data_IF_975057449721
#
_entry.id   IF_975057449721
#
_cell.length_a   1.000
_cell.length_b   1.000
_cell.length_c   1.000
_cell.angle_alpha   90.00
_cell.angle_beta   90.00
_cell.angle_gamma   90.00
#
_symmetry.space_group_name_H-M   'P 1'
#
loop_
_entity.id
_entity.type
_entity.pdbx_description
1 polymer ?
#
# COMPACT_ATOMS: atom_id res chain seq x y z
N UNK A 1 32.32 32.26 20.13
CA UNK A 1 31.54 30.93 20.44
C UNK A 1 30.68 30.79 18.83
N UNK A 2 31.03 30.07 18.38
CA UNK A 2 30.37 30.07 17.07
C UNK A 2 29.07 29.29 17.53
N UNK A 3 27.73 29.64 17.17
CA UNK A 3 26.41 29.27 17.64
C UNK A 3 25.96 28.07 16.73
N UNK A 4 25.85 26.79 17.25
CA UNK A 4 25.53 25.59 17.19
C UNK A 4 24.27 25.90 16.48
N UNK A 5 24.04 25.07 15.07
CA UNK A 5 22.96 25.50 14.30
C UNK A 5 21.68 24.57 15.24
N UNK A 6 20.44 25.35 15.98
CA UNK A 6 19.68 24.81 16.67
C UNK A 6 19.32 22.93 15.98
N UNK A 7 19.08 22.18 16.80
CA UNK A 7 18.73 20.87 16.45
C UNK A 7 17.21 20.98 15.91
N UNK A 8 16.99 20.00 14.34
CA UNK A 8 15.98 20.18 13.54
C UNK A 8 14.77 19.67 14.74
N UNK A 9 13.82 20.61 14.96
CA UNK A 9 12.73 20.38 15.46
C UNK A 9 11.98 19.06 14.70
N UNK A 10 11.80 18.25 15.73
CA UNK A 10 11.31 17.14 15.23
C UNK A 10 9.85 17.24 14.11
N UNK A 11 10.12 16.49 12.98
CA UNK A 11 8.92 16.71 12.12
C UNK A 11 7.95 15.63 12.57
N UNK A 12 6.80 16.40 13.04
CA UNK A 12 5.88 15.54 13.12
C UNK A 12 5.27 14.70 12.18
N UNK A 13 5.10 13.89 12.55
CA UNK A 13 4.81 12.70 11.41
C UNK A 13 3.67 12.91 10.69
N UNK A 14 3.59 13.37 9.57
CA UNK A 14 2.26 13.96 8.12
C UNK A 14 1.13 13.07 8.67
N UNK A 15 0.07 13.61 8.73
CA UNK A 15 -1.25 12.87 8.96
C UNK A 15 -1.27 12.10 7.67
N UNK A 16 -1.21 12.64 6.15
CA UNK A 16 -0.84 12.23 5.02
C UNK A 16 0.53 11.84 4.55
N UNK A 17 0.53 9.92 4.10
CA UNK A 17 1.55 9.58 3.77
C UNK A 17 1.38 8.74 2.83
N UNK A 18 2.07 7.88 2.54
CA UNK A 18 2.06 6.83 1.79
C UNK A 18 1.75 5.64 2.56
N UNK A 19 0.61 5.12 1.43
CA UNK A 19 0.29 3.23 2.06
C UNK A 19 0.79 2.32 1.25
N UNK A 20 0.36 2.49 -0.33
CA UNK A 20 0.93 1.48 -1.21
C UNK A 20 2.14 2.11 -1.64
N UNK A 21 3.07 1.46 -3.18
CA UNK A 21 3.77 1.96 -3.53
C UNK A 21 2.71 2.41 -5.02
N UNK A 22 3.57 4.21 -4.86
CA UNK A 22 3.20 4.82 -6.27
C UNK A 22 4.31 4.57 -7.41
N UNK A 23 3.20 3.88 -8.65
CA UNK A 23 3.93 3.69 -9.64
C UNK A 23 3.67 4.08 -11.25
N UNK A 24 4.40 4.59 -12.41
CA UNK A 24 3.57 4.66 -13.75
C UNK A 24 4.83 3.76 -14.93
N UNK A 25 3.71 3.03 -15.11
CA UNK A 25 4.82 1.99 -16.05
C UNK A 25 4.02 2.05 -17.75
N UNK A 26 5.20 2.34 -18.43
CA UNK A 26 4.73 2.52 -19.66
C UNK A 26 4.94 0.87 -20.79
N UNK A 27 4.25 0.36 -20.93
CA UNK A 27 4.78 -0.62 -21.72
C UNK A 27 4.07 -1.51 -23.42
N UNK A 28 3.69 -2.52 -23.98
CA UNK A 28 3.22 -3.11 -24.57
C UNK A 28 3.75 -2.82 -25.66
N UNK A 29 3.76 -3.92 -26.78
CA UNK A 29 3.80 -3.73 -28.34
C UNK A 29 2.36 -3.74 -28.94
N UNK A 30 1.25 -3.66 -28.96
CA UNK A 30 0.17 -3.66 -29.41
C UNK A 30 -1.01 -4.08 -28.37
N UNK A 31 -1.70 -3.45 -27.96
CA UNK A 31 -1.79 -1.60 -27.91
C UNK A 31 -0.72 -1.63 -26.72
N UNK A 32 0.19 -0.62 -26.91
CA UNK A 32 0.73 0.59 -26.25
C UNK A 32 -0.23 1.36 -24.64
N UNK A 33 0.22 0.51 -23.64
CA UNK A 33 -0.42 1.00 -22.58
C UNK A 33 -0.01 1.64 -21.58
N UNK A 34 -0.40 2.31 -20.26
CA UNK A 34 0.03 2.80 -18.99
C UNK A 34 -0.54 1.67 -17.94
N UNK A 35 -0.04 1.57 -16.96
CA UNK A 35 0.00 1.32 -16.05
C UNK A 35 0.07 2.03 -14.60
N UNK A 36 -0.68 2.92 -13.96
CA UNK A 36 -0.26 3.56 -13.20
C UNK A 36 -1.41 2.92 -11.34
N UNK A 37 -0.45 4.07 -10.36
CA UNK A 37 -1.49 3.47 -9.22
C UNK A 37 -0.74 4.90 -8.25
N UNK A 38 -2.03 5.16 -7.70
CA UNK A 38 -1.94 6.24 -6.88
C UNK A 38 -2.23 5.58 -5.55
N UNK A 39 -1.32 5.82 -4.26
CA UNK A 39 -2.22 5.39 -2.98
C UNK A 39 -1.23 6.44 -1.77
N UNK A 40 -2.85 6.45 -1.16
CA UNK A 40 -2.08 7.36 -0.09
C UNK A 40 -3.04 7.10 1.60
N UNK A 41 -1.87 7.45 2.83
CA UNK A 41 -2.92 6.75 3.98
C UNK A 41 -3.01 8.15 4.83
N UNK A 42 -4.12 8.13 5.23
CA UNK A 42 -4.43 9.51 6.20
C UNK A 42 -5.08 8.69 7.48
N UNK A 43 -3.88 9.88 8.43
CA UNK A 43 -4.87 9.27 10.28
C UNK A 43 -5.66 9.86 10.21
N UNK A 44 -6.34 9.60 10.61
CA UNK A 44 -8.19 10.05 10.70
C UNK A 44 -8.21 10.84 12.32
N UNK A 45 -7.33 10.60 13.32
CA UNK A 45 -7.24 11.41 14.71
C UNK A 45 -5.62 11.79 15.27
N UNK A 46 -5.59 13.10 15.23
CA UNK A 46 -4.31 13.79 15.12
C UNK A 46 -3.71 13.28 16.80
N UNK A 47 -2.55 13.22 16.71
CA UNK A 47 -1.72 12.49 17.92
C UNK A 47 -1.84 13.29 19.32
N UNK A 48 -1.70 14.74 18.55
CA UNK A 48 -2.22 15.66 19.76
C UNK A 48 -3.71 16.02 20.03
N UNK A 49 -4.68 15.43 19.46
CA UNK A 49 -6.24 15.89 19.38
C UNK A 49 -6.30 15.47 20.74
N UNK A 50 -7.44 16.19 20.85
CA UNK A 50 -8.61 15.75 22.24
C UNK A 50 -8.77 14.11 22.03
N UNK A 51 -9.63 13.81 21.01
CA UNK A 51 -9.80 12.36 20.88
C UNK A 51 -8.41 11.33 21.54
N UNK A 52 -7.04 11.33 20.53
CA UNK A 52 -5.61 10.75 21.19
C UNK A 52 -5.40 10.88 22.75
N UNK A 53 -5.92 12.39 23.09
CA UNK A 53 -5.64 12.42 24.35
C UNK A 53 -6.10 11.51 25.58
N UNK A 54 -7.72 11.44 25.35
CA UNK A 54 -8.34 10.92 26.04
C UNK A 54 -8.24 9.40 25.68
N UNK A 55 -8.41 8.83 24.65
CA UNK A 55 -8.28 7.37 24.17
C UNK A 55 -6.57 7.53 23.31
N UNK A 56 -5.18 7.18 23.73
CA UNK A 56 -4.41 7.32 22.98
C UNK A 56 -4.32 6.08 21.82
N UNK A 57 -5.10 4.91 21.34
CA UNK A 57 -4.82 4.11 20.57
C UNK A 57 -5.77 4.49 19.12
N UNK A 58 -6.39 5.33 19.55
CA UNK A 58 -7.17 6.04 18.52
C UNK A 58 -6.27 6.79 17.31
N UNK A 59 -5.05 7.34 17.71
CA UNK A 59 -3.98 7.77 16.52
C UNK A 59 -3.37 6.78 15.47
N UNK A 60 -3.49 5.34 16.09
CA UNK A 60 -3.18 4.74 15.15
C UNK A 60 -4.16 3.94 13.92
N UNK A 61 -5.58 4.81 14.03
CA UNK A 61 -6.29 4.29 12.63
C UNK A 61 -6.16 5.50 11.97
N UNK A 62 -6.49 5.15 10.59
CA UNK A 62 -6.13 5.35 9.14
C UNK A 62 -7.21 4.81 8.39
N UNK A 63 -7.68 5.90 7.24
CA UNK A 63 -7.98 5.53 5.97
C UNK A 63 -6.99 5.47 4.91
N UNK A 64 -6.97 4.59 4.00
CA UNK A 64 -5.66 4.22 3.20
C UNK A 64 -7.28 4.25 1.69
N UNK A 65 -6.04 4.63 0.71
CA UNK A 65 -6.95 4.78 -0.72
C UNK A 65 -5.62 4.37 -1.58
N UNK A 66 -5.86 3.57 -2.49
CA UNK A 66 -5.41 3.02 -3.52
C UNK A 66 -6.16 2.60 -4.92
N UNK A 67 -5.65 3.82 -5.95
CA UNK A 67 -6.80 3.47 -7.13
C UNK A 67 -5.41 2.83 -8.08
N UNK A 68 -5.42 2.06 -9.12
CA UNK A 68 -4.47 0.97 -10.46
C UNK A 68 -5.25 1.71 -11.12
N UNK A 69 -4.64 1.72 -12.48
CA UNK A 69 -5.54 2.39 -13.73
C UNK A 69 -4.93 1.86 -14.77
N UNK A 70 -5.49 0.92 -15.85
CA UNK A 70 -4.55 0.38 -16.57
C UNK A 70 -5.00 1.43 -18.10
N UNK A 71 -4.22 2.18 -18.57
CA UNK A 71 -4.85 3.23 -19.49
C UNK A 71 -4.20 3.24 -21.13
N UNK A 72 -5.12 2.89 -21.62
CA UNK A 72 -4.85 2.33 -23.05
C UNK A 72 -4.15 4.24 -23.86
N UNK A 73 -2.70 3.78 -24.46
CA UNK A 73 -2.29 4.86 -25.50
C UNK A 73 -2.56 5.11 -26.53
N UNK A 74 -3.27 4.36 -27.24
CA UNK A 74 -2.93 4.23 -28.80
C UNK A 74 -4.75 4.33 -29.11
N UNK A 75 -5.43 3.58 -28.19
CA UNK A 75 -6.66 3.59 -28.82
C UNK A 75 -7.19 4.82 -28.76
N UNK A 76 -8.07 4.88 -29.89
CA UNK A 76 -9.44 5.91 -30.43
C UNK A 76 -9.86 6.49 -28.87
N UNK A 77 -9.32 8.28 -28.65
CA UNK A 77 -10.09 8.64 -27.18
C UNK A 77 -8.66 8.09 -25.79
N UNK A 78 -8.26 7.04 -26.08
CA UNK A 78 -7.24 7.05 -24.81
C UNK A 78 -7.93 6.57 -23.75
N UNK A 79 -8.73 5.72 -24.11
CA UNK A 79 -10.08 5.34 -22.87
C UNK A 79 -9.00 4.53 -21.53
N UNK A 80 -9.39 5.05 -20.47
CA UNK A 80 -9.17 3.52 -19.51
C UNK A 80 -9.70 2.63 -19.33
N UNK A 81 -9.00 1.72 -20.02
CA UNK A 81 -9.42 0.23 -20.17
C UNK A 81 -9.60 -0.54 -18.83
N UNK A 82 -8.98 -0.49 -17.30
CA UNK A 82 -9.60 -0.95 -16.21
C UNK A 82 -9.01 -0.10 -15.34
N UNK A 83 -9.87 0.21 -13.85
CA UNK A 83 -9.63 0.78 -13.05
C UNK A 83 -10.16 -0.16 -11.65
N UNK A 84 -9.25 -0.17 -10.99
CA UNK A 84 -9.61 -0.42 -9.18
C UNK A 84 -9.26 0.64 -8.05
N UNK A 85 -10.68 0.77 -7.43
CA UNK A 85 -10.26 1.60 -6.19
C UNK A 85 -10.50 0.87 -4.94
N UNK A 86 -9.42 0.85 -4.35
CA UNK A 86 -9.46 0.44 -2.93
C UNK A 86 -9.40 1.24 -1.50
N UNK A 87 -10.52 1.81 -1.15
CA UNK A 87 -10.45 2.59 -0.18
C UNK A 87 -10.63 0.87 1.22
N UNK A 88 -9.88 1.77 2.15
CA UNK A 88 -9.90 0.91 3.68
C UNK A 88 -9.50 1.58 4.68
N UNK A 89 -9.65 0.85 5.89
CA UNK A 89 -9.73 1.77 6.96
C UNK A 89 -9.02 0.82 7.81
N UNK A 90 -8.21 0.97 8.48
CA UNK A 90 -7.23 0.33 9.32
C UNK A 90 -6.18 0.69 10.47
N UNK A 91 -5.92 0.19 11.24
CA UNK A 91 -5.20 -0.04 12.76
C UNK A 91 -3.73 -0.16 12.20
N UNK A 92 -2.65 0.91 12.59
CA UNK A 92 -1.12 0.70 12.17
C UNK A 92 -0.61 1.12 13.36
N UNK A 93 0.47 -0.23 13.75
CA UNK A 93 0.91 -0.59 15.15
C UNK A 93 2.64 -0.08 14.50
N UNK A 94 3.13 0.94 14.95
CA UNK A 94 4.66 1.10 14.43
C UNK A 94 5.60 0.84 15.95
N UNK A 95 6.60 -0.37 15.16
CA UNK A 95 7.74 -0.37 16.47
C UNK A 95 9.05 -0.07 15.84
N UNK A 96 9.37 0.86 16.07
CA UNK A 96 10.90 2.09 15.46
C UNK A 96 11.73 1.26 16.69
N UNK A 97 12.90 0.68 15.63
CA UNK A 97 14.24 0.67 16.59
C UNK A 97 14.98 1.72 16.48
N UNK A 98 15.17 2.30 18.07
CA UNK A 98 16.11 3.24 18.42
C UNK A 98 17.50 3.60 18.11
N UNK A 99 17.77 2.12 17.87
CA UNK A 99 19.41 2.54 16.90
C UNK A 99 19.34 2.29 15.48
N UNK A 100 18.00 2.60 14.73
CA UNK A 100 17.75 3.25 13.51
C UNK A 100 18.24 1.85 12.32
N UNK A 101 18.39 0.90 13.57
CA UNK A 101 18.52 -0.09 12.38
C UNK A 101 17.40 -0.85 11.79
N UNK A 102 16.10 -0.64 12.19
CA UNK A 102 15.36 -1.28 11.21
C UNK A 102 13.97 -0.58 12.12
N UNK A 103 12.75 -1.08 11.43
CA UNK A 103 11.56 -0.58 11.83
C UNK A 103 10.61 -1.58 11.25
N UNK A 104 9.69 -2.15 12.23
CA UNK A 104 8.31 -2.70 12.10
C UNK A 104 7.36 -2.26 12.08
N UNK A 105 5.90 -2.36 11.18
CA UNK A 105 4.92 -1.51 11.49
C UNK A 105 3.78 -3.05 11.11
N UNK A 106 3.21 -3.18 11.99
CA UNK A 106 2.00 -3.90 12.09
C UNK A 106 -0.05 -3.00 11.82
N UNK A 107 -0.14 -3.94 10.32
CA UNK A 107 -1.43 -2.90 10.18
C UNK A 107 -2.50 -4.27 10.10
N UNK A 108 -3.66 -3.60 10.57
CA UNK A 108 -5.18 -4.55 11.00
C UNK A 108 -6.06 -3.98 9.99
N UNK A 109 -7.19 -4.40 9.45
CA UNK A 109 -8.15 -3.48 8.93
C UNK A 109 -9.23 -4.09 8.12
N UNK A 110 -10.15 -3.47 7.24
CA UNK A 110 -10.85 -3.58 5.94
C UNK A 110 -10.61 -3.10 5.19
N UNK A 111 -10.36 -3.76 3.75
CA UNK A 111 -10.58 -3.13 2.07
C UNK A 111 -11.66 -3.48 1.62
N UNK A 112 -11.85 -2.64 0.98
CA UNK A 112 -12.74 -3.12 -0.05
C UNK A 112 -12.09 -2.47 -1.53
N UNK A 113 -12.29 -3.71 -2.50
CA UNK A 113 -11.74 -3.28 -3.78
C UNK A 113 -13.23 -3.10 -4.72
N UNK A 114 -12.88 -2.17 -5.76
CA UNK A 114 -14.46 -2.37 -6.78
C UNK A 114 -13.52 -1.58 -8.36
N UNK A 115 -13.98 -1.93 -9.09
CA UNK A 115 -13.76 -0.77 -10.37
C UNK A 115 -14.85 -0.06 -10.75
N UNK A 116 -15.94 0.45 -9.77
CA UNK A 116 -16.58 1.80 -10.14
C UNK A 116 -17.63 1.65 -10.86
N UNK A 117 -17.80 0.47 -11.67
CA UNK A 117 -19.08 -0.02 -12.72
C UNK A 117 -19.92 -0.73 -12.32
N UNK A 118 -20.85 -0.65 -12.80
CA UNK A 118 -22.76 -0.73 -12.30
C UNK A 118 -22.88 -2.29 -13.20
N UNK A 119 -24.06 -3.10 -12.82
CA UNK A 119 -23.77 -4.71 -13.66
C UNK A 119 -23.05 -4.97 -13.88
N UNK A 120 -23.39 -5.87 -15.19
CA UNK A 120 -22.43 -7.60 -15.08
C UNK A 120 -20.94 -6.84 -15.66
N UNK A 121 -20.52 -5.68 -15.80
CA UNK A 121 -18.89 -5.45 -15.64
C UNK A 121 -18.58 -5.35 -14.29
N UNK A 122 -19.47 -4.64 -13.32
CA UNK A 122 -19.47 -4.71 -12.14
C UNK A 122 -18.10 -5.51 -11.01
N UNK A 123 -17.20 -5.16 -10.20
CA UNK A 123 -16.23 -6.37 -10.05
C UNK A 123 -16.29 -5.63 -8.24
N UNK A 124 -16.40 -6.59 -7.54
CA UNK A 124 -16.57 -5.76 -6.03
C UNK A 124 -16.41 -7.02 -5.18
N UNK A 125 -14.93 -6.92 -4.05
CA UNK A 125 -14.33 -7.51 -3.48
C UNK A 125 -14.47 -6.98 -1.61
N UNK A 126 -14.92 -7.36 -1.11
CA UNK A 126 -14.71 -7.18 0.45
C UNK A 126 -13.40 -7.94 1.34
N UNK A 127 -12.57 -7.18 2.03
CA UNK A 127 -11.50 -8.39 2.64
C UNK A 127 -10.95 -7.57 3.68
N UNK A 128 -11.13 -8.48 5.20
CA UNK A 128 -10.13 -8.29 5.89
C UNK A 128 -8.58 -8.84 6.15
N UNK A 129 -8.02 -7.79 6.42
CA UNK A 129 -6.30 -8.22 5.78
C UNK A 129 -5.48 -7.84 7.30
N UNK A 130 -4.64 -8.74 7.62
CA UNK A 130 -3.35 -8.16 7.89
C UNK A 130 -2.10 -8.12 7.31
N UNK A 131 -1.32 -7.09 7.90
CA UNK A 131 0.30 -7.04 6.75
C UNK A 131 0.98 -6.32 7.91
N UNK A 132 2.25 -7.00 7.38
CA UNK A 132 3.47 -6.39 8.61
C UNK A 132 4.46 -6.15 7.43
N UNK A 133 4.96 -4.36 7.92
CA UNK A 133 5.99 -3.94 7.24
C UNK A 133 7.42 -4.09 8.06
N UNK A 134 8.39 -5.27 7.69
CA UNK A 134 9.78 -5.25 8.27
C UNK A 134 10.36 -4.19 7.44
N UNK A 135 11.34 -3.31 7.56
CA UNK A 135 12.49 -2.78 7.25
C UNK A 135 13.86 -2.42 7.87
N UNK A 136 15.01 -3.52 7.30
CA UNK A 136 16.15 -3.68 7.55
C UNK A 136 17.23 -3.25 6.98
N UNK A 137 17.85 -2.48 7.98
CA UNK A 137 19.48 -1.46 7.34
C UNK A 137 20.52 -2.67 6.79
N UNK A 138 20.77 -2.48 5.28
CA UNK A 138 21.61 -3.51 5.02
C UNK A 138 22.87 -3.70 4.98
N UNK A 139 23.09 -1.87 5.02
CA UNK A 139 24.74 -0.82 5.15
C UNK A 139 24.42 0.14 5.92
N UNK A 140 25.45 1.28 5.79
CA UNK A 140 25.52 2.46 6.45
C UNK A 140 25.38 3.78 5.21
N UNK A 141 25.38 3.36 3.81
CA UNK A 141 24.70 4.16 2.91
C UNK A 141 23.34 4.15 3.03
N UNK A 142 22.44 3.54 3.49
CA UNK A 142 20.75 3.82 3.85
C UNK A 142 20.18 2.65 3.09
N UNK A 143 20.95 1.75 2.20
CA UNK A 143 20.23 0.56 1.94
C UNK A 143 19.71 -0.53 2.55
N UNK A 144 18.14 -0.43 2.43
CA UNK A 144 17.55 -1.24 3.24
C UNK A 144 17.05 -2.76 2.46
N UNK A 145 16.85 -3.76 3.24
CA UNK A 145 15.65 -5.15 3.16
C UNK A 145 14.44 -4.42 3.50
N UNK A 146 13.61 -4.67 2.46
CA UNK A 146 11.67 -4.55 3.12
C UNK A 146 11.30 -5.70 2.75
N UNK A 147 10.22 -6.49 3.67
CA UNK A 147 9.13 -7.58 3.34
C UNK A 147 7.82 -7.39 4.52
N UNK A 148 7.29 -7.43 3.37
CA UNK A 148 6.01 -6.75 3.83
C UNK A 148 4.65 -7.98 3.33
N UNK A 149 4.49 -8.89 4.25
CA UNK A 149 3.79 -10.09 3.93
C UNK A 149 2.35 -9.32 4.54
N UNK A 150 1.44 -10.19 3.13
CA UNK A 150 -0.09 -9.31 3.71
C UNK A 150 -0.91 -10.87 3.62
N UNK A 151 -2.02 -10.84 4.38
CA UNK A 151 -3.04 -11.78 4.70
C UNK A 151 -3.99 -11.67 4.59
N UNK A 152 -5.02 -12.14 3.87
CA UNK A 152 -6.77 -11.49 4.01
C UNK A 152 -7.79 -12.82 3.88
N UNK A 153 -8.86 -12.41 4.66
CA UNK A 153 -9.84 -13.09 4.12
C UNK A 153 -10.94 -12.35 3.22
N UNK A 154 -11.79 -13.04 2.66
CA UNK A 154 -12.62 -12.48 1.72
C UNK A 154 -14.25 -12.33 2.97
N UNK A 155 -14.70 -11.38 2.68
CA UNK A 155 -15.76 -11.29 3.56
C UNK A 155 -17.50 -11.20 2.60
N UNK A 156 -16.97 -10.43 1.29
CA UNK A 156 -17.75 -10.53 0.14
C UNK A 156 -16.78 -10.46 -1.12
N UNK A 157 -17.70 -11.67 -2.00
CA UNK A 157 -17.04 -11.98 -3.32
C UNK A 157 -17.84 -12.42 -4.29
N UNK A 158 -19.18 -11.42 -4.32
CA UNK A 158 -20.28 -12.39 -4.98
C UNK A 158 -20.32 -12.01 -6.19
N UNK A 159 -19.81 -10.32 -6.49
CA UNK A 159 -19.34 -10.21 -7.93
C UNK A 159 -18.46 -11.02 -8.34
N UNK A 160 -17.78 -11.62 -7.95
CA UNK A 160 -16.27 -12.24 -8.74
C UNK A 160 -15.90 -13.26 -7.23
N UNK A 161 -17.32 -14.97 -7.68
CA UNK A 161 -16.90 -15.81 -7.03
C UNK A 161 -15.64 -16.52 -6.81
N UNK A 162 -15.00 -16.72 -7.91
CA UNK A 162 -13.49 -17.12 -8.25
C UNK A 162 -12.43 -16.28 -7.99
N UNK A 163 -12.57 -15.38 -7.39
CA UNK A 163 -11.43 -14.26 -7.02
C UNK A 163 -10.19 -15.20 -5.76
N UNK A 164 -10.84 -15.77 -5.31
CA UNK A 164 -9.25 -16.65 -4.34
C UNK A 164 -8.84 -17.60 -5.06
N UNK A 165 -9.40 -18.35 -6.72
CA UNK A 165 -8.39 -19.01 -6.91
C UNK A 165 -7.66 -18.43 -8.00
N UNK A 166 -7.67 -17.47 -8.15
CA UNK A 166 -6.52 -16.38 -8.73
C UNK A 166 -5.30 -15.51 -7.92
N UNK A 167 -6.33 -15.15 -7.08
CA UNK A 167 -5.74 -13.92 -6.09
C UNK A 167 -5.17 -14.42 -4.67
N UNK A 168 -5.50 -15.54 -4.34
CA UNK A 168 -4.99 -16.82 -3.20
C UNK A 168 -5.86 -15.82 -1.88
N UNK A 169 -4.75 -15.57 -0.95
CA UNK A 169 -5.12 -15.22 0.56
C UNK A 169 -4.17 -14.35 1.10
N UNK A 170 -2.60 -14.66 0.12
CA UNK A 170 -1.86 -13.74 0.81
C UNK A 170 -0.91 -13.66 -0.41
N UNK A 171 -0.06 -12.62 0.30
CA UNK A 171 1.10 -11.74 -0.91
C UNK A 171 2.30 -11.38 -0.08
N UNK A 172 3.30 -11.66 -0.39
CA UNK A 172 4.56 -11.19 -0.27
C UNK A 172 4.69 -10.02 -1.10
N UNK A 173 5.20 -8.47 0.03
CA UNK A 173 5.97 -7.63 -1.23
C UNK A 173 7.67 -7.69 -0.67
N UNK A 174 8.77 -7.51 -1.45
CA UNK A 174 10.17 -7.15 -1.28
C UNK A 174 10.44 -6.01 -1.63
N UNK A 175 11.51 -5.64 -1.32
CA UNK A 175 11.86 -4.37 -1.39
C UNK A 175 13.79 -4.25 -1.08
N UNK A 176 14.50 -3.90 -1.99
CA UNK A 176 15.75 -3.37 -1.95
C UNK A 176 16.38 -2.29 -2.38
N UNK A 177 17.17 -1.60 -1.82
CA UNK A 177 17.15 -0.58 -2.06
C UNK A 177 17.71 0.85 -1.20
N UNK A 178 17.63 2.02 -1.81
CA UNK A 178 17.50 3.50 -0.69
C UNK A 178 16.30 4.12 -1.44
N UNK A 179 15.53 5.18 -0.11
CA UNK A 179 14.66 6.01 -0.76
C UNK A 179 15.09 6.78 -1.82
N UNK A 180 16.19 7.25 -1.68
CA UNK A 180 16.95 8.52 -2.53
C UNK A 180 17.38 8.44 -3.26
N UNK A 181 17.29 6.86 -3.78
CA UNK A 181 18.35 6.31 -5.10
C UNK A 181 17.02 5.32 -5.78
N UNK A 182 17.86 4.14 -5.86
CA UNK A 182 17.02 3.44 -6.79
C UNK A 182 16.46 2.06 -6.05
N UNK A 183 15.69 2.02 -6.20
CA UNK A 183 14.41 0.84 -5.10
C UNK A 183 14.04 -0.16 -6.71
N UNK A 184 14.93 -1.32 -6.02
CA UNK A 184 14.09 -2.92 -6.57
C UNK A 184 12.73 -3.06 -6.12
N UNK A 185 11.78 -3.48 -6.09
CA UNK A 185 10.66 -3.98 -5.30
C UNK A 185 9.63 -5.11 -6.45
N UNK A 186 9.37 -5.80 -5.93
CA UNK A 186 8.70 -7.19 -6.16
C UNK A 186 7.35 -7.27 -5.54
N UNK A 187 6.32 -7.62 -5.93
CA UNK A 187 5.09 -8.50 -5.19
C UNK A 187 4.73 -10.00 -5.40
N UNK A 188 4.92 -10.90 -4.80
CA UNK A 188 4.60 -12.61 -4.69
C UNK A 188 3.53 -12.30 -4.41
N UNK A 189 2.25 -12.86 -5.62
CA UNK A 189 1.76 -13.81 -5.14
C UNK A 189 0.77 -15.04 -5.62
N UNK A 190 0.22 -16.04 -5.11
CA UNK A 190 -0.14 -17.07 -5.43
C UNK A 190 -1.38 -17.75 -5.32
N UNK A 191 -2.60 -17.57 -6.75
CA UNK A 191 -3.60 -18.13 -6.31
C UNK A 191 -3.60 -19.73 -6.46
N UNK A 192 -4.76 -20.46 -6.26
CA UNK A 192 -4.57 -21.87 -6.28
C UNK A 192 -4.97 -22.36 -7.38
N UNK A 193 -5.47 -21.71 -9.00
CA UNK A 193 -5.29 -21.78 -9.95
C UNK A 193 -4.03 -22.08 -10.94
N UNK A 194 -2.66 -22.22 -9.86
CA UNK A 194 -1.15 -22.68 -10.47
C UNK A 194 -0.64 -21.60 -11.47
N UNK A 195 -0.92 -20.51 -10.97
CA UNK A 195 -0.25 -19.52 -11.47
C UNK A 195 0.25 -18.42 -10.83
N UNK A 196 1.43 -18.27 -10.49
CA UNK A 196 2.09 -16.89 -9.97
C UNK A 196 1.83 -16.01 -10.38
N UNK A 197 1.31 -14.88 -9.92
CA UNK A 197 1.64 -13.13 -9.76
C UNK A 197 1.90 -12.51 -9.49
N UNK A 198 2.72 -11.86 -10.73
CA UNK A 198 3.91 -10.30 -10.06
C UNK A 198 3.81 -9.34 -10.36
#
# INVERSE_FOLDING_TARGET
>A
VADMPADPTPVEPSALGFHEPMYFLVGGKDPVSARFQFSFRYRIFDEQGVVAETIPVASGVYFGFTQTSLWDLQGESKPFRDSSFRPSLFYRWGLDDPDQRGSLALYGGYEHESNGKEDMPSRSIDTLFARADARIRVDESGTYLGIAPKVWTYLDREDNPDIARYRGHAELGLRLGRDDALMFSTLIRRGSAGKMGT
#
